data_IF_321810049290
#
_entry.id   IF_321810049290
#
_cell.length_a   1.000
_cell.length_b   1.000
_cell.length_c   1.000
_cell.angle_alpha   90.00
_cell.angle_beta   90.00
_cell.angle_gamma   90.00
#
_symmetry.space_group_name_H-M   'P 1'
#
loop_
_entity.id
_entity.type
_entity.pdbx_description
1 polymer ?
#
# COMPACT_ATOMS: atom_id res chain seq x y z
N UNK A 1 22.28 63.17 -41.37
CA UNK A 1 23.06 61.87 -41.09
C UNK A 1 22.85 61.19 -39.15
N UNK A 2 22.80 60.04 -39.63
CA UNK A 2 22.72 59.03 -38.55
C UNK A 2 22.00 59.15 -37.04
N UNK A 3 21.02 58.14 -36.94
CA UNK A 3 20.19 57.49 -36.85
C UNK A 3 21.14 56.64 -35.52
N UNK A 4 20.68 56.91 -34.33
CA UNK A 4 20.93 55.55 -33.11
C UNK A 4 19.62 55.44 -32.44
N UNK A 5 19.21 54.12 -32.58
CA UNK A 5 17.89 53.63 -32.05
C UNK A 5 18.43 52.60 -31.08
N UNK A 6 18.23 52.71 -29.45
CA UNK A 6 18.75 51.76 -28.73
C UNK A 6 17.70 51.23 -28.46
N UNK A 7 18.31 49.50 -28.71
CA UNK A 7 18.07 48.75 -28.57
C UNK A 7 17.88 47.80 -27.03
N UNK A 8 16.43 47.89 -26.53
CA UNK A 8 16.07 47.47 -25.05
C UNK A 8 16.11 45.52 -25.23
N UNK A 9 17.19 45.28 -24.48
CA UNK A 9 17.23 43.66 -24.09
C UNK A 9 16.73 43.41 -23.10
N UNK A 10 15.36 42.70 -23.60
CA UNK A 10 14.76 41.93 -22.27
C UNK A 10 15.08 40.54 -22.27
N UNK A 11 16.12 40.73 -21.01
CA UNK A 11 16.64 39.37 -20.47
C UNK A 11 15.45 38.79 -19.50
N UNK A 12 14.89 38.10 -20.30
CA UNK A 12 14.21 37.05 -19.94
C UNK A 12 14.59 35.92 -19.07
N UNK A 13 14.49 35.92 -17.90
CA UNK A 13 14.56 34.88 -16.97
C UNK A 13 13.85 33.72 -16.99
N UNK A 14 14.79 32.82 -18.05
CA UNK A 14 13.78 31.24 -18.04
C UNK A 14 14.09 30.73 -16.71
N UNK A 15 12.93 30.41 -15.80
CA UNK A 15 12.50 29.26 -14.81
C UNK A 15 13.35 28.03 -15.98
N UNK A 16 13.98 27.66 -15.79
CA UNK A 16 15.13 26.18 -15.84
C UNK A 16 13.67 25.58 -15.41
N UNK A 17 12.90 24.38 -16.69
CA UNK A 17 12.31 23.13 -15.66
C UNK A 17 13.65 22.57 -15.26
N UNK A 18 13.30 22.07 -13.87
CA UNK A 18 13.89 21.31 -13.26
C UNK A 18 13.22 20.46 -13.94
N UNK A 19 13.55 19.13 -14.43
CA UNK A 19 13.09 17.86 -14.42
C UNK A 19 12.14 17.45 -13.14
N UNK A 20 10.92 16.90 -13.40
CA UNK A 20 10.72 16.11 -12.03
C UNK A 20 11.55 15.33 -11.97
N UNK A 21 12.67 14.77 -11.26
CA UNK A 21 13.70 13.80 -11.08
C UNK A 21 12.43 12.68 -10.49
N UNK A 22 11.95 11.79 -11.10
CA UNK A 22 11.53 10.71 -10.36
C UNK A 22 12.67 9.68 -9.92
N UNK A 23 12.69 10.38 -8.61
CA UNK A 23 12.69 9.41 -8.08
C UNK A 23 12.73 8.05 -7.83
N UNK A 24 13.17 7.37 -8.83
CA UNK A 24 12.70 5.81 -8.79
C UNK A 24 13.37 5.29 -7.34
N UNK A 25 12.56 5.19 -6.38
CA UNK A 25 12.99 4.64 -5.21
C UNK A 25 12.97 3.34 -5.47
N UNK A 26 14.01 2.32 -5.29
CA UNK A 26 14.18 1.34 -5.34
C UNK A 26 13.02 0.43 -4.84
N UNK A 27 12.01 -0.16 -5.58
CA UNK A 27 10.75 -0.99 -4.83
C UNK A 27 11.47 -1.85 -4.01
N UNK A 28 10.43 -1.73 -3.05
CA UNK A 28 11.00 -2.70 -2.01
C UNK A 28 10.79 -4.24 -2.61
N UNK A 29 12.10 -5.42 -2.74
CA UNK A 29 12.28 -5.88 -3.51
C UNK A 29 10.72 -7.17 -3.27
N UNK A 30 10.90 -7.80 -4.26
CA UNK A 30 10.22 -9.55 -4.37
C UNK A 30 10.30 -9.75 -2.67
N UNK A 31 11.30 -9.84 -2.25
CA UNK A 31 11.35 -10.45 -0.64
C UNK A 31 11.21 -9.48 0.64
N UNK A 32 10.12 -8.74 0.42
CA UNK A 32 9.79 -7.81 1.39
C UNK A 32 8.34 -8.25 1.70
N UNK A 33 8.15 -8.74 0.82
CA UNK A 33 6.44 -9.28 1.13
C UNK A 33 6.41 -10.50 0.26
N UNK A 34 5.45 -11.39 0.92
CA UNK A 34 4.51 -12.35 0.42
C UNK A 34 3.10 -12.16 0.34
N UNK A 35 2.11 -12.37 -0.92
CA UNK A 35 0.75 -12.79 -0.24
C UNK A 35 0.56 -13.93 0.05
N UNK A 36 -0.29 -13.96 1.10
CA UNK A 36 -0.56 -15.58 1.68
C UNK A 36 -1.68 -16.25 1.01
N UNK A 37 -2.63 -15.15 1.47
CA UNK A 37 -3.82 -15.90 1.25
C UNK A 37 -4.87 -14.23 0.97
N UNK A 38 -6.32 -14.93 0.51
CA UNK A 38 -7.42 -13.80 0.70
C UNK A 38 -8.37 -14.49 0.90
N UNK A 39 -9.72 -13.78 1.98
CA UNK A 39 -11.03 -14.21 1.85
C UNK A 39 -12.00 -13.23 1.69
N UNK A 40 -13.18 -12.97 1.64
CA UNK A 40 -14.08 -12.33 2.04
C UNK A 40 -14.85 -11.61 3.16
N UNK A 41 -14.30 -10.88 3.56
CA UNK A 41 -14.94 -10.34 5.00
C UNK A 41 -14.18 -8.62 4.65
N UNK A 42 -14.64 -8.30 6.37
CA UNK A 42 -14.16 -7.03 6.71
C UNK A 42 -13.67 -7.05 8.31
N UNK A 43 -12.11 -6.57 8.67
CA UNK A 43 -12.05 -6.15 9.59
C UNK A 43 -13.15 -5.46 10.69
N UNK A 44 -12.69 -5.86 11.97
CA UNK A 44 -13.63 -5.66 13.38
C UNK A 44 -13.20 -3.97 13.25
N UNK A 45 -14.40 -3.27 13.42
CA UNK A 45 -14.22 -1.46 13.64
C UNK A 45 -13.89 -0.83 12.73
N UNK A 46 -13.90 -1.38 11.00
CA UNK A 46 -13.62 -0.92 9.52
C UNK A 46 -12.28 -0.33 9.70
N UNK A 47 -11.44 -0.80 10.77
CA UNK A 47 -9.89 -1.00 10.34
C UNK A 47 -9.77 -0.81 9.16
N UNK A 48 -8.58 -0.40 8.34
CA UNK A 48 -7.79 -0.07 6.89
C UNK A 48 -7.05 -1.71 7.36
N UNK A 49 -6.17 -2.13 8.32
CA UNK A 49 -5.05 -2.80 8.33
C UNK A 49 -5.44 -3.31 9.80
N UNK A 50 -4.76 -4.57 10.16
CA UNK A 50 -4.38 -5.24 11.73
C UNK A 50 -2.67 -5.67 10.88
N UNK A 51 -1.64 -5.47 12.15
CA UNK A 51 -1.05 -6.62 11.93
C UNK A 51 -0.41 -7.05 13.39
N UNK A 52 -0.33 -8.35 12.73
CA UNK A 52 -0.04 -9.59 12.93
C UNK A 52 1.60 -9.93 13.45
N UNK A 53 1.73 -9.50 15.19
CA UNK A 53 3.52 -10.05 15.25
C UNK A 53 3.53 -10.63 16.03
N UNK A 54 2.61 -12.07 16.60
CA UNK A 54 3.26 -12.74 16.90
C UNK A 54 1.78 -14.16 17.04
N UNK A 55 2.66 -15.84 17.24
CA UNK A 55 1.81 -16.68 16.82
C UNK A 55 0.20 -16.53 17.24
N UNK A 56 -0.38 -16.53 17.91
CA UNK A 56 -1.05 -16.48 19.12
C UNK A 56 -2.03 -15.40 18.42
N UNK A 57 -1.60 -13.97 18.05
CA UNK A 57 -2.54 -13.32 17.03
C UNK A 57 -2.50 -13.71 15.93
N UNK A 58 -1.95 -14.23 15.15
CA UNK A 58 -1.80 -14.64 13.96
C UNK A 58 -3.31 -16.09 13.85
N UNK A 59 -2.50 -16.79 14.96
CA UNK A 59 -3.90 -18.27 15.00
C UNK A 59 -5.22 -17.80 15.33
N UNK A 60 -5.48 -16.62 16.14
CA UNK A 60 -6.45 -16.12 16.56
C UNK A 60 -7.39 -15.52 15.19
N UNK A 61 -6.51 -14.60 14.48
CA UNK A 61 -7.02 -13.80 13.29
C UNK A 61 -7.11 -14.80 12.00
N UNK A 62 -6.81 -16.06 12.02
CA UNK A 62 -6.87 -16.95 10.89
C UNK A 62 -8.30 -17.76 11.09
N UNK A 63 -8.60 -18.32 12.66
CA UNK A 63 -9.84 -18.62 12.86
C UNK A 63 -11.04 -17.75 12.89
N UNK A 64 -10.41 -16.70 13.43
CA UNK A 64 -11.92 -15.38 13.15
C UNK A 64 -12.07 -14.89 11.63
N UNK A 65 -11.06 -14.91 10.72
CA UNK A 65 -11.74 -14.24 9.50
C UNK A 65 -11.87 -15.15 8.65
N UNK A 66 -11.86 -16.58 9.06
CA UNK A 66 -12.36 -17.86 7.83
C UNK A 66 -11.09 -17.81 7.20
N UNK A 67 -9.95 -17.80 7.19
CA UNK A 67 -8.69 -17.76 6.55
C UNK A 67 -8.45 -19.61 6.41
N UNK A 68 -8.39 -20.69 5.54
CA UNK A 68 -8.65 -21.58 4.96
C UNK A 68 -7.33 -22.06 5.64
N UNK A 69 -6.97 -23.40 6.22
CA UNK A 69 -6.17 -24.44 6.51
C UNK A 69 -5.10 -23.67 7.89
N UNK A 70 -4.17 -24.39 7.89
CA UNK A 70 -3.59 -23.51 9.05
C UNK A 70 -2.57 -23.04 8.83
N UNK A 71 -2.47 -22.10 9.95
CA UNK A 71 -1.57 -20.34 9.42
C UNK A 71 -0.29 -20.37 8.94
N UNK A 72 0.26 -19.97 7.91
CA UNK A 72 1.10 -19.89 7.57
C UNK A 72 2.57 -19.90 9.06
N UNK A 73 3.90 -20.67 8.54
CA UNK A 73 4.91 -20.31 9.66
C UNK A 73 6.06 -19.11 9.44
N UNK A 74 5.81 -18.13 10.11
CA UNK A 74 6.26 -16.88 10.33
C UNK A 74 7.26 -16.87 11.14
N UNK A 75 8.23 -16.48 10.85
CA UNK A 75 9.35 -16.06 11.72
C UNK A 75 9.39 -14.65 12.32
N UNK A 76 8.30 -14.52 13.05
CA UNK A 76 8.53 -12.95 13.52
C UNK A 76 9.33 -11.90 14.25
N UNK A 77 10.61 -12.60 14.47
CA UNK A 77 11.39 -11.93 14.78
C UNK A 77 12.00 -10.81 13.61
N UNK A 78 12.24 -11.42 12.05
CA UNK A 78 12.19 -10.56 11.16
C UNK A 78 11.23 -10.34 10.01
N UNK A 79 9.78 -10.71 10.81
CA UNK A 79 8.74 -10.79 9.92
C UNK A 79 7.43 -10.60 10.55
N UNK A 80 5.99 -10.12 10.18
CA UNK A 80 5.19 -9.90 10.54
C UNK A 80 3.63 -9.92 9.29
N UNK A 81 2.75 -10.49 9.74
CA UNK A 81 1.62 -10.41 9.19
C UNK A 81 0.57 -9.05 8.84
N UNK A 82 0.69 -8.80 8.03
CA UNK A 82 -0.79 -7.56 7.93
C UNK A 82 -1.23 -7.93 6.79
N UNK A 83 -2.56 -7.85 7.84
CA UNK A 83 -4.31 -8.10 7.19
C UNK A 83 -4.06 -6.98 6.49
N UNK A 84 -4.56 -7.02 5.14
CA UNK A 84 -5.32 -5.63 4.49
C UNK A 84 -6.70 -6.10 4.19
N UNK A 85 -7.43 -4.34 4.24
CA UNK A 85 -8.79 -4.41 3.31
C UNK A 85 -8.90 -4.28 2.46
N UNK A 86 -9.25 -4.54 1.66
CA UNK A 86 -8.93 -4.29 0.11
C UNK A 86 -10.86 -3.95 -0.63
N UNK A 87 -10.88 -2.66 -0.74
CA UNK A 87 -12.55 -2.91 -1.40
C UNK A 87 -12.24 -3.17 -3.11
N UNK A 88 -13.11 -4.08 -3.28
CA UNK A 88 -12.62 -4.94 -4.31
C UNK A 88 -14.34 -4.51 -5.52
N UNK A 89 -14.21 -4.67 -6.24
CA UNK A 89 -15.39 -5.21 -7.95
C UNK A 89 -15.01 -6.75 -7.28
N UNK A 90 -15.99 -7.78 -8.30
CA UNK A 90 -15.44 -9.00 -7.93
C UNK A 90 -14.81 -9.83 -9.18
N UNK A 91 -14.18 -8.76 -9.66
CA UNK A 91 -12.18 -8.95 -10.31
C UNK A 91 -11.40 -8.58 -9.33
N UNK A 92 -10.96 -9.66 -8.24
CA UNK A 92 -10.13 -9.19 -7.64
C UNK A 92 -8.68 -8.73 -8.15
N UNK A 93 -8.46 -8.10 -7.79
CA UNK A 93 -7.47 -7.15 -8.27
C UNK A 93 -5.66 -7.87 -7.15
N UNK A 94 -4.63 -8.30 -8.28
CA UNK A 94 -3.32 -8.55 -7.54
C UNK A 94 -2.86 -7.86 -6.67
N UNK A 95 -2.10 -8.15 -5.68
CA UNK A 95 -0.91 -7.51 -4.98
C UNK A 95 0.35 -7.69 -5.69
N UNK A 96 0.49 -6.14 -6.59
CA UNK A 96 1.80 -6.12 -6.99
C UNK A 96 2.59 -5.04 -6.96
N UNK A 97 2.38 -4.17 -5.62
CA UNK A 97 3.65 -3.70 -4.76
C UNK A 97 3.68 -3.35 -3.33
N UNK A 98 3.93 -3.78 -2.27
CA UNK A 98 3.90 -2.85 -0.78
C UNK A 98 4.85 -2.10 -0.78
N UNK A 99 4.78 -0.73 -0.56
CA UNK A 99 5.52 0.15 -0.14
C UNK A 99 5.32 1.30 1.19
N UNK A 100 6.03 1.96 1.79
CA UNK A 100 6.24 2.95 2.72
C UNK A 100 6.97 4.13 2.66
N UNK A 101 6.24 5.03 2.21
CA UNK A 101 6.44 6.30 2.20
C UNK A 101 6.23 7.51 2.97
N UNK A 102 7.32 8.07 3.36
CA UNK A 102 6.55 8.97 4.65
C UNK A 102 5.84 8.75 5.35
N UNK A 103 5.92 7.20 5.97
CA UNK A 103 5.40 6.62 7.12
C UNK A 103 3.94 6.59 6.53
N UNK A 104 3.88 5.95 5.18
CA UNK A 104 2.42 6.00 4.42
C UNK A 104 2.71 4.69 3.83
N UNK A 105 1.74 3.50 4.09
CA UNK A 105 1.76 2.34 2.99
C UNK A 105 1.06 2.49 2.07
N UNK A 106 1.60 2.55 0.68
CA UNK A 106 1.12 2.93 -0.08
C UNK A 106 0.74 0.93 -0.76
N UNK A 107 -0.45 0.64 -1.42
CA UNK A 107 -0.59 -0.65 -1.70
C UNK A 107 -0.70 -0.42 -3.52
N UNK A 108 -0.34 -1.07 -4.34
CA UNK A 108 -1.05 -1.17 -5.26
C UNK A 108 -1.32 -2.47 -5.68
N UNK A 109 -2.26 -2.10 -6.45
CA UNK A 109 -3.46 -3.17 -6.84
C UNK A 109 -3.70 -2.97 -8.50
N UNK A 110 -3.22 -4.66 -9.05
CA UNK A 110 -3.27 -4.76 -10.48
C UNK A 110 -4.84 -5.36 -10.65
N UNK A 111 -5.74 -4.87 -11.85
CA UNK A 111 -6.43 -5.31 -12.11
C UNK A 111 -6.01 -6.36 -13.40
N UNK A 112 -7.20 -7.73 -13.14
CA UNK A 112 -6.54 -8.69 -13.79
C UNK A 112 -6.72 -8.39 -15.45
N UNK A 113 -6.31 -8.88 -16.24
CA UNK A 113 -6.85 -8.58 -17.66
C UNK A 113 -8.23 -8.92 -18.39
N UNK A 114 -9.20 -8.30 -18.64
CA UNK A 114 -10.52 -8.74 -18.94
C UNK A 114 -11.17 -7.71 -18.45
N UNK A 115 -11.30 -7.47 -16.72
CA UNK A 115 -11.88 -6.39 -16.20
C UNK A 115 -13.10 -7.21 -15.78
N UNK A 116 -14.05 -7.03 -14.56
CA UNK A 116 -15.61 -6.84 -14.15
C UNK A 116 -16.21 -6.05 -13.56
N UNK A 117 -17.25 -5.45 -13.57
CA UNK A 117 -17.92 -4.17 -13.33
C UNK A 117 -19.37 -5.81 -12.34
N UNK A 118 -18.34 -5.72 -11.14
CA UNK A 118 -19.67 -6.35 -9.85
C UNK A 118 -19.58 -5.55 -8.69
N UNK A 119 -20.42 -6.18 -7.76
CA UNK A 119 -20.65 -5.81 -6.56
C UNK A 119 -19.59 -5.20 -5.89
N UNK A 120 -19.59 -4.12 -5.29
CA UNK A 120 -18.35 -4.04 -4.30
C UNK A 120 -18.37 -4.79 -3.16
N UNK A 121 -17.48 -5.68 -3.25
CA UNK A 121 -17.31 -6.66 -1.86
C UNK A 121 -15.74 -6.11 -1.12
N UNK A 122 -15.64 -6.34 0.56
CA UNK A 122 -14.65 -6.22 1.10
C UNK A 122 -13.97 -7.89 1.33
N UNK A 123 -12.94 -7.40 0.60
CA UNK A 123 -11.65 -8.59 0.48
C UNK A 123 -10.46 -8.38 2.12
N UNK A 124 -9.98 -9.57 2.80
CA UNK A 124 -8.86 -9.31 3.36
C UNK A 124 -7.51 -10.19 2.98
N UNK A 125 -6.58 -10.10 2.77
CA UNK A 125 -5.56 -10.24 2.30
C UNK A 125 -4.18 -10.24 3.77
N UNK A 126 -4.41 -11.03 3.99
CA UNK A 126 -2.63 -11.90 4.49
C UNK A 126 -1.91 -11.72 3.85
N UNK A 127 -0.81 -10.60 4.35
CA UNK A 127 0.65 -10.61 3.65
C UNK A 127 1.63 -10.79 5.08
N UNK A 128 2.52 -11.62 4.53
CA UNK A 128 4.15 -12.01 5.06
C UNK A 128 4.73 -10.68 5.11
N UNK A 129 5.02 -9.46 5.73
CA UNK A 129 6.12 -8.68 5.69
C UNK A 129 7.84 -8.62 6.50
N UNK A 130 8.36 -8.31 5.55
CA UNK A 130 9.71 -8.23 6.29
C UNK A 130 9.82 -6.70 7.00
N UNK A 131 9.90 -6.96 8.00
CA UNK A 131 10.73 -5.71 9.12
C UNK A 131 11.30 -4.77 8.80
N UNK A 132 12.36 -5.68 7.89
CA UNK A 132 13.52 -4.72 7.57
C UNK A 132 12.83 -3.61 6.35
N UNK A 133 12.43 -4.20 5.70
CA UNK A 133 11.91 -3.14 4.68
C UNK A 133 10.29 -1.88 5.53
N UNK A 134 10.45 -1.99 6.40
CA UNK A 134 9.08 -0.92 6.96
C UNK A 134 10.01 -0.28 8.34
N UNK A 135 9.26 1.26 8.45
CA UNK A 135 9.06 1.51 9.63
C UNK A 135 9.26 0.73 11.00
N UNK A 136 9.61 1.11 12.05
CA UNK A 136 8.64 0.70 12.92
C UNK A 136 7.03 1.06 13.45
N UNK A 137 6.65 2.14 13.23
CA UNK A 137 5.63 3.05 12.97
C UNK A 137 5.35 3.42 11.39
N UNK A 138 3.87 3.27 11.35
CA UNK A 138 3.75 3.64 9.35
C UNK A 138 1.94 3.69 9.59
N UNK A 139 1.35 4.38 9.02
CA UNK A 139 -0.20 4.17 8.74
C UNK A 139 -0.52 3.80 7.63
N UNK A 140 -1.80 3.19 7.86
CA UNK A 140 -2.21 2.44 6.15
C UNK A 140 -3.21 3.13 6.24
N UNK A 141 -3.58 3.51 4.87
CA UNK A 141 -4.97 4.17 5.00
C UNK A 141 -5.96 3.41 3.27
N UNK A 142 -7.16 3.64 3.23
CA UNK A 142 -7.54 2.59 1.78
C UNK A 142 -7.91 3.86 0.85
N UNK A 143 -7.35 4.32 -0.09
CA UNK A 143 -7.66 5.06 -1.06
C UNK A 143 -8.69 5.63 -1.05
N UNK A 144 -9.47 7.01 -1.48
CA UNK A 144 -9.77 7.96 -1.04
C UNK A 144 -11.79 7.76 -2.00
N UNK A 145 -11.14 6.75 -3.08
CA UNK A 145 -12.42 6.46 -3.83
C UNK A 145 -13.33 5.25 -3.03
N UNK A 146 -13.23 5.20 -1.81
CA UNK A 146 -13.44 4.47 -1.10
C UNK A 146 -13.39 4.73 0.61
N UNK A 147 -13.73 5.72 1.00
CA UNK A 147 -13.27 6.77 2.22
C UNK A 147 -14.03 6.74 3.21
N UNK A 148 -15.48 6.26 2.86
CA UNK A 148 -16.83 6.28 3.88
C UNK A 148 -16.70 5.07 4.80
N UNK A 149 -15.63 3.95 4.57
CA UNK A 149 -16.08 2.90 4.86
C UNK A 149 -14.58 2.37 5.60
N UNK A 150 -13.77 3.08 5.81
CA UNK A 150 -12.45 2.13 6.32
C UNK A 150 -11.67 3.38 6.86
N UNK A 151 -11.39 3.00 8.48
CA UNK A 151 -10.28 4.04 9.04
C UNK A 151 -9.09 3.86 8.87
N UNK A 152 -8.32 4.98 8.27
CA UNK A 152 -6.89 4.77 8.71
C UNK A 152 -6.08 4.43 9.84
N UNK A 153 -5.36 3.23 9.66
CA UNK A 153 -4.53 2.68 10.49
C UNK A 153 -3.47 2.96 10.88
N UNK A 154 -3.21 3.05 12.69
CA UNK A 154 -1.68 3.27 12.91
C UNK A 154 -1.57 2.50 13.13
N UNK A 155 -0.19 1.72 12.26
CA UNK A 155 0.94 0.04 12.62
C UNK A 155 2.01 1.09 14.14
N UNK A 156 1.89 -0.06 14.57
CA UNK A 156 3.10 0.05 15.47
C UNK A 156 3.89 -1.18 15.70
N UNK A 157 5.07 -1.79 15.48
CA UNK A 157 5.70 -2.76 15.55
C UNK A 157 6.61 -2.98 16.71
N UNK A 158 6.36 -3.82 17.52
CA UNK A 158 7.20 -3.78 18.48
C UNK A 158 8.23 -4.93 18.51
#
# INVERSE_FOLDING_TARGET
MRAIAAMLLVLAVSCSDAPDVAFEQPSAPAEAWRHVQRVDGMLPQRAAAIALTDREALSQAWAEHGFRGAPPRVDFADRFVLVLLQLDDGCPDELVRLEVIDRRLRVKWQRPPGGCIEPLIYRLHAIDVSRRHVPASFTVAVPPQYDDLAKPTRIRLR
#
